data_IF_962594720778
#
_entry.id   IF_962594720778
#
_cell.length_a   1.000
_cell.length_b   1.000
_cell.length_c   1.000
_cell.angle_alpha   90.00
_cell.angle_beta   90.00
_cell.angle_gamma   90.00
#
_symmetry.space_group_name_H-M   'P 1'
#
loop_
_entity.id
_entity.type
_entity.pdbx_description
1 polymer ?
#
# COMPACT_ATOMS: atom_id res chain seq x y z
N UNK A 1 -18.09 15.59 8.89
CA UNK A 1 -16.46 15.85 9.19
C UNK A 1 -16.60 17.28 9.40
N UNK A 2 -16.75 17.72 10.77
CA UNK A 2 -16.16 19.59 10.96
C UNK A 2 -15.22 19.60 11.36
N UNK A 3 -14.37 19.12 10.38
CA UNK A 3 -12.92 20.24 10.35
C UNK A 3 -12.79 21.72 9.65
N UNK A 4 -13.26 22.55 10.50
CA UNK A 4 -13.13 23.60 10.17
C UNK A 4 -11.78 23.84 9.81
N UNK A 5 -11.33 24.46 8.44
CA UNK A 5 -10.22 24.25 7.85
C UNK A 5 -9.51 25.62 8.40
N UNK A 6 -8.08 25.90 8.78
CA UNK A 6 -7.10 26.95 9.11
C UNK A 6 -7.85 28.10 8.74
N UNK A 7 -8.45 28.13 7.47
CA UNK A 7 -9.00 29.34 6.77
C UNK A 7 -10.12 30.28 7.26
N UNK A 8 -10.92 28.94 7.55
CA UNK A 8 -12.40 28.91 8.34
C UNK A 8 -12.10 29.94 9.82
N UNK A 9 -11.15 29.10 10.61
CA UNK A 9 -10.97 29.92 11.54
C UNK A 9 -10.50 31.57 11.61
N UNK A 10 -9.23 31.49 10.95
CA UNK A 10 -8.91 33.12 10.47
C UNK A 10 -9.94 33.79 9.94
N UNK A 11 -10.86 33.26 9.31
CA UNK A 11 -11.88 34.27 8.95
C UNK A 11 -12.96 34.34 9.97
N UNK A 12 -13.47 33.73 11.23
CA UNK A 12 -13.85 33.87 12.41
C UNK A 12 -13.06 34.72 12.96
N UNK A 13 -12.03 34.85 13.22
CA UNK A 13 -10.78 35.65 14.41
C UNK A 13 -11.08 37.14 13.22
N UNK A 14 -10.80 37.16 12.27
CA UNK A 14 -10.87 38.35 11.33
C UNK A 14 -12.41 39.30 11.72
N UNK A 15 -13.42 38.30 11.74
CA UNK A 15 -14.80 38.84 11.82
C UNK A 15 -15.00 39.48 13.03
N UNK A 16 -14.83 38.86 14.09
CA UNK A 16 -14.62 39.13 15.34
C UNK A 16 -13.74 40.33 16.06
N UNK A 17 -12.51 40.49 15.53
CA UNK A 17 -11.68 41.89 15.45
C UNK A 17 -12.35 42.65 14.85
N UNK A 18 -13.18 42.40 13.85
CA UNK A 18 -13.60 43.51 12.90
C UNK A 18 -14.54 44.87 13.78
N UNK A 19 -15.71 43.51 14.50
CA UNK A 19 -17.34 44.02 14.89
C UNK A 19 -16.48 44.96 16.28
N UNK A 20 -15.47 44.36 16.86
CA UNK A 20 -14.64 44.50 18.06
C UNK A 20 -14.48 46.38 17.91
N UNK A 21 -13.52 46.23 16.92
CA UNK A 21 -12.75 47.55 16.82
C UNK A 21 -13.89 48.47 15.80
N UNK A 22 -15.00 47.66 15.27
CA UNK A 22 -16.01 48.70 14.66
C UNK A 22 -17.54 49.12 15.74
N UNK A 23 -17.41 48.56 16.95
CA UNK A 23 -18.06 49.03 18.28
C UNK A 23 -17.15 50.10 18.56
N UNK A 24 -15.92 49.86 18.95
CA UNK A 24 -14.94 50.97 19.55
C UNK A 24 -14.93 52.47 18.96
N UNK A 25 -15.19 52.10 17.68
CA UNK A 25 -14.63 53.23 17.02
C UNK A 25 -16.08 54.23 16.48
N UNK A 26 -17.40 53.09 16.84
CA UNK A 26 -18.88 54.20 17.31
C UNK A 26 -18.43 54.77 18.82
N UNK A 27 -18.18 53.86 19.82
CA UNK A 27 -18.16 54.70 20.85
C UNK A 27 -17.44 55.86 21.49
N UNK A 28 -16.00 55.80 20.63
CA UNK A 28 -14.95 56.86 20.77
C UNK A 28 -15.34 58.20 19.82
N UNK A 29 -16.38 58.02 19.20
CA UNK A 29 -16.80 59.42 18.03
C UNK A 29 -18.20 60.17 18.29
N UNK A 30 -18.80 58.74 19.39
CA UNK A 30 -20.33 59.61 19.59
C UNK A 30 -20.25 61.00 20.39
N UNK A 31 -19.59 61.39 20.59
CA UNK A 31 -19.19 62.97 21.29
C UNK A 31 -19.07 63.85 20.13
N UNK A 32 -18.82 63.67 19.26
CA UNK A 32 -18.93 64.47 17.61
C UNK A 32 -20.04 64.18 16.73
N UNK A 33 -21.11 63.95 17.80
CA UNK A 33 -22.43 63.08 17.09
C UNK A 33 -22.62 61.98 16.63
N UNK A 34 -24.08 61.68 16.63
CA UNK A 34 -24.60 60.29 16.63
C UNK A 34 -24.39 59.46 14.50
N UNK A 35 -24.65 60.76 13.58
CA UNK A 35 -24.33 60.63 12.49
C UNK A 35 -22.71 60.21 11.84
N UNK A 36 -21.95 61.28 12.88
CA UNK A 36 -20.62 60.71 12.53
C UNK A 36 -20.10 59.64 13.40
N UNK A 37 -20.37 59.15 14.27
CA UNK A 37 -20.29 57.67 15.06
C UNK A 37 -20.46 56.60 13.73
N UNK A 38 -21.14 56.43 13.69
CA UNK A 38 -22.06 55.93 12.71
C UNK A 38 -21.24 55.69 11.25
N UNK A 39 -20.97 56.79 10.58
CA UNK A 39 -20.10 57.21 9.53
C UNK A 39 -18.90 56.25 9.96
N UNK A 40 -17.86 56.59 11.03
CA UNK A 40 -16.96 55.86 11.20
C UNK A 40 -16.92 54.41 11.67
N UNK A 41 -17.74 53.77 12.22
CA UNK A 41 -18.41 52.43 12.44
C UNK A 41 -18.43 51.76 11.21
N UNK A 42 -19.58 52.40 10.25
CA UNK A 42 -19.48 51.71 8.54
C UNK A 42 -18.55 51.39 7.90
N UNK A 43 -17.48 52.55 8.13
CA UNK A 43 -16.57 52.86 7.73
C UNK A 43 -15.24 51.45 7.44
N UNK A 44 -14.89 51.56 9.17
CA UNK A 44 -13.95 50.24 9.24
C UNK A 44 -14.77 48.70 8.88
N UNK A 45 -15.98 48.61 9.29
CA UNK A 45 -16.76 47.61 8.33
C UNK A 45 -16.03 47.13 7.06
N UNK A 46 -16.19 48.28 6.25
CA UNK A 46 -16.25 48.31 4.75
C UNK A 46 -14.98 48.01 4.77
N UNK A 47 -13.99 48.66 5.14
CA UNK A 47 -12.22 48.86 4.90
C UNK A 47 -12.42 46.81 5.39
N UNK A 48 -12.33 46.67 6.47
CA UNK A 48 -12.04 45.19 7.15
C UNK A 48 -12.68 44.18 6.50
N UNK A 49 -13.47 43.81 5.39
CA UNK A 49 -13.76 42.98 4.34
C UNK A 49 -12.74 42.48 3.36
N UNK A 50 -12.54 41.11 4.14
CA UNK A 50 -11.08 40.01 3.27
C UNK A 50 -11.18 39.66 1.85
N UNK A 51 -11.49 40.86 1.48
CA UNK A 51 -12.03 40.21 -0.40
C UNK A 51 -11.13 39.26 -0.81
N UNK A 52 -9.68 39.88 -0.59
CA UNK A 52 -8.56 38.93 -1.59
C UNK A 52 -8.75 37.22 -0.88
N UNK A 53 -8.88 36.86 0.54
CA UNK A 53 -8.55 36.01 1.36
C UNK A 53 -9.88 35.07 0.94
N UNK A 54 -10.91 35.66 0.06
CA UNK A 54 -11.83 34.20 -0.45
C UNK A 54 -11.27 33.68 -1.79
N UNK A 55 -10.50 34.42 -2.37
CA UNK A 55 -10.33 34.16 -3.54
C UNK A 55 -8.28 33.13 -3.90
N UNK A 56 -7.80 34.06 -2.58
CA UNK A 56 -6.27 32.98 -2.09
C UNK A 56 -6.19 31.46 -1.80
N UNK A 57 -7.28 30.96 -1.18
CA UNK A 57 -7.55 29.91 -0.64
C UNK A 57 -8.12 28.55 -1.50
N UNK A 58 -8.93 28.96 -2.55
CA UNK A 58 -9.47 27.94 -4.12
C UNK A 58 -8.44 27.90 -4.65
N UNK A 59 -7.69 29.48 -5.20
CA UNK A 59 -6.32 29.08 -6.12
C UNK A 59 -5.51 28.29 -5.75
N UNK A 60 -5.06 28.79 -4.51
CA UNK A 60 -4.03 27.90 -3.95
C UNK A 60 -4.22 26.47 -3.94
N UNK A 61 -5.16 25.70 -3.71
CA UNK A 61 -5.63 24.56 -3.53
C UNK A 61 -5.71 23.95 -4.83
N UNK A 62 -6.02 24.86 -6.18
CA UNK A 62 -6.38 24.39 -7.27
C UNK A 62 -4.72 24.44 -7.94
N UNK A 63 -3.94 25.44 -7.50
CA UNK A 63 -2.71 24.93 -8.16
C UNK A 63 -2.01 24.34 -7.72
N UNK A 64 -2.11 23.95 -6.23
CA UNK A 64 -1.46 22.65 -5.45
C UNK A 64 -1.99 21.09 -5.92
N UNK A 65 -3.24 21.15 -6.21
CA UNK A 65 -3.46 19.88 -6.76
C UNK A 65 -3.57 19.72 -8.39
N UNK A 66 -3.32 20.61 -8.97
CA UNK A 66 -2.54 20.85 -10.22
C UNK A 66 -1.01 20.05 -9.95
N UNK A 67 -0.64 20.60 -9.44
CA UNK A 67 1.15 20.39 -9.70
C UNK A 67 1.24 19.03 -8.47
N UNK A 68 0.16 18.68 -7.33
CA UNK A 68 0.47 17.26 -7.11
C UNK A 68 0.07 16.10 -8.37
N UNK A 69 -1.00 16.38 -9.23
CA UNK A 69 -1.35 15.41 -10.21
C UNK A 69 -0.28 15.29 -11.44
N UNK A 70 0.31 16.74 -11.82
CA UNK A 70 1.49 16.46 -12.71
C UNK A 70 2.95 15.31 -11.91
N UNK A 71 2.81 15.25 -10.56
CA UNK A 71 3.72 14.77 -10.43
C UNK A 71 3.47 12.79 -9.86
N UNK A 72 1.90 12.73 -10.35
CA UNK A 72 1.66 11.35 -10.05
C UNK A 72 0.89 11.44 -8.52
N UNK A 73 0.29 12.36 -7.98
CA UNK A 73 -0.28 12.50 -6.61
C UNK A 73 -1.78 13.07 -6.66
N UNK A 74 -2.73 11.81 -6.91
CA UNK A 74 -4.00 12.26 -6.80
C UNK A 74 -4.78 12.40 -5.33
N UNK A 75 -4.92 13.64 -5.29
CA UNK A 75 -5.50 14.21 -4.07
C UNK A 75 -7.01 14.22 -4.47
N UNK A 76 -7.72 13.40 -3.62
CA UNK A 76 -9.17 13.17 -3.80
C UNK A 76 -9.64 14.43 -2.46
N UNK A 77 -9.12 14.56 -1.69
CA UNK A 77 -9.57 15.41 0.14
C UNK A 77 -8.47 16.19 0.29
N UNK A 78 -8.89 17.43 0.07
CA UNK A 78 -8.23 18.81 0.71
C UNK A 78 -7.15 18.65 1.86
N UNK A 79 -8.59 18.54 2.90
CA UNK A 79 -7.68 17.79 4.13
C UNK A 79 -7.47 17.18 4.60
N UNK A 80 -7.25 16.17 3.96
CA UNK A 80 -6.34 15.13 4.15
C UNK A 80 -4.52 15.73 4.00
N UNK A 81 -4.32 16.69 2.62
CA UNK A 81 -3.10 17.50 2.49
C UNK A 81 -3.01 18.26 3.76
N UNK A 82 -3.99 18.74 4.21
CA UNK A 82 -3.62 19.62 5.21
C UNK A 82 -3.05 18.87 6.42
N UNK A 83 -3.61 18.02 6.56
CA UNK A 83 -3.49 17.20 8.02
C UNK A 83 -1.95 16.06 7.92
N UNK A 84 -1.28 15.68 6.36
CA UNK A 84 -0.89 15.01 5.98
C UNK A 84 0.66 15.06 6.72
N UNK A 85 0.72 16.70 6.62
CA UNK A 85 1.85 17.68 7.20
C UNK A 85 1.73 17.32 8.77
N UNK A 86 1.43 17.23 9.29
CA UNK A 86 1.10 16.69 11.18
C UNK A 86 1.47 14.70 11.26
N UNK A 87 1.48 14.47 10.16
CA UNK A 87 2.14 12.36 10.53
C UNK A 87 2.97 12.67 11.09
N UNK A 88 2.95 11.13 12.00
CA UNK A 88 4.29 11.14 12.70
C UNK A 88 4.70 9.49 12.33
N UNK A 89 3.25 8.64 12.07
CA UNK A 89 3.27 7.53 12.04
C UNK A 89 2.58 7.15 10.48
N UNK A 90 3.56 6.75 9.32
CA UNK A 90 2.78 5.70 8.41
C UNK A 90 2.79 4.05 8.57
N UNK A 91 1.74 3.63 8.49
CA UNK A 91 1.60 2.59 8.54
C UNK A 91 1.01 2.02 6.94
N UNK A 92 2.19 1.10 6.37
CA UNK A 92 2.05 1.10 4.60
C UNK A 92 1.84 -0.60 4.41
N UNK A 93 1.08 -0.96 3.41
CA UNK A 93 0.49 -1.94 3.16
C UNK A 93 1.79 -2.75 2.60
N UNK A 94 1.80 -3.80 2.79
CA UNK A 94 3.84 -4.21 2.04
C UNK A 94 3.22 -4.58 0.65
N UNK A 95 2.10 -5.24 0.79
CA UNK A 95 1.92 -6.42 -0.90
C UNK A 95 1.72 -5.09 -1.78
N UNK A 96 2.01 -4.67 -3.09
CA UNK A 96 1.40 -3.71 -3.86
C UNK A 96 2.15 -2.53 -3.59
N UNK A 97 1.98 -2.23 -2.40
CA UNK A 97 2.84 -0.91 -1.80
C UNK A 97 4.47 -0.86 -2.10
N UNK A 98 4.86 -1.56 -1.19
CA UNK A 98 6.32 -1.52 -1.25
C UNK A 98 7.37 -2.73 -1.90
N UNK A 99 6.41 -3.74 -2.30
CA UNK A 99 6.46 -4.53 -3.29
C UNK A 99 6.12 -4.47 -4.15
N UNK A 100 6.40 -5.12 -5.76
CA UNK A 100 5.73 -5.29 -7.07
C UNK A 100 4.99 -5.35 -7.48
N UNK A 101 4.14 -6.54 -6.24
CA UNK A 101 3.02 -7.24 -6.45
C UNK A 101 2.98 -8.43 -7.22
N UNK A 102 4.21 -8.52 -7.00
CA UNK A 102 4.52 -9.81 -8.33
C UNK A 102 5.18 -10.82 -7.92
N UNK A 103 4.67 -12.28 -7.31
CA UNK A 103 5.37 -12.86 -6.72
C UNK A 103 6.32 -14.09 -7.69
N UNK A 104 7.67 -14.33 -7.37
CA UNK A 104 8.85 -14.93 -7.83
C UNK A 104 9.03 -15.86 -6.85
N UNK A 105 9.79 -17.06 -8.24
CA UNK A 105 10.78 -17.67 -7.29
C UNK A 105 11.78 -17.42 -6.88
N UNK A 106 11.82 -17.37 -5.54
CA UNK A 106 13.44 -16.88 -5.04
C UNK A 106 14.46 -17.85 -5.09
N UNK A 107 13.81 -19.14 -4.78
CA UNK A 107 14.82 -20.23 -4.66
C UNK A 107 13.87 -21.72 -4.41
N UNK A 108 14.52 -22.76 -5.01
CA UNK A 108 14.29 -24.18 -5.15
C UNK A 108 14.93 -25.39 -4.41
N UNK A 109 14.43 -25.93 -4.02
CA UNK A 109 15.26 -26.98 -2.94
C UNK A 109 14.79 -28.45 -3.40
N UNK A 110 15.77 -29.33 -4.02
CA UNK A 110 15.26 -30.62 -4.15
C UNK A 110 15.49 -31.27 -2.65
N UNK A 111 15.02 -32.49 -2.43
CA UNK A 111 15.37 -33.32 -1.72
C UNK A 111 15.33 -34.95 -1.91
N UNK A 112 14.86 -35.36 -3.15
CA UNK A 112 15.03 -36.60 -4.29
C UNK A 112 16.14 -36.60 -5.35
N UNK A 113 15.96 -37.69 -5.88
CA UNK A 113 17.35 -37.52 -7.27
C UNK A 113 16.62 -36.66 -8.27
N UNK A 114 15.46 -35.75 -8.17
CA UNK A 114 15.10 -35.25 -8.85
C UNK A 114 15.51 -33.69 -9.05
N UNK A 115 15.72 -33.28 -10.34
CA UNK A 115 16.38 -32.23 -10.18
C UNK A 115 15.62 -30.66 -9.84
N UNK A 116 16.15 -29.47 -9.63
CA UNK A 116 15.42 -28.66 -9.23
C UNK A 116 14.65 -28.43 -9.91
N UNK A 117 14.85 -27.97 -11.54
CA UNK A 117 14.21 -28.12 -12.70
C UNK A 117 13.29 -28.98 -13.25
N UNK A 118 13.25 -30.03 -12.47
CA UNK A 118 12.11 -31.25 -13.33
C UNK A 118 10.91 -30.91 -12.04
N UNK A 119 11.28 -30.07 -10.63
CA UNK A 119 10.52 -30.51 -9.46
C UNK A 119 9.61 -28.69 -9.83
N UNK A 120 10.37 -27.76 -10.44
CA UNK A 120 9.77 -26.81 -11.11
C UNK A 120 8.69 -26.53 -12.22
N UNK A 121 8.89 -27.60 -13.31
CA UNK A 121 8.22 -27.78 -14.23
C UNK A 121 7.45 -28.78 -14.27
N UNK A 122 7.39 -29.98 -13.16
CA UNK A 122 6.04 -30.46 -12.30
C UNK A 122 5.15 -29.35 -11.73
N UNK A 123 5.66 -28.62 -10.90
CA UNK A 123 4.99 -27.86 -10.22
C UNK A 123 3.96 -26.59 -11.11
N UNK A 124 4.55 -26.27 -12.33
CA UNK A 124 4.32 -25.30 -13.01
C UNK A 124 3.37 -25.93 -13.90
N UNK A 125 3.50 -27.45 -14.38
CA UNK A 125 2.21 -28.19 -14.80
C UNK A 125 1.23 -27.82 -14.14
N UNK A 126 1.11 -28.49 -12.59
CA UNK A 126 -0.06 -28.72 -12.03
C UNK A 126 -0.73 -27.21 -11.94
N UNK A 127 0.22 -26.05 -11.91
CA UNK A 127 -0.33 -24.72 -11.84
C UNK A 127 -0.79 -23.71 -12.84
N UNK A 128 -1.03 -24.86 -13.90
CA UNK A 128 -0.63 -24.23 -15.41
C UNK A 128 -2.04 -23.89 -15.45
N UNK A 129 -3.74 -24.60 -14.98
CA UNK A 129 -4.46 -23.53 -14.91
C UNK A 129 -5.19 -22.67 -13.34
N UNK A 130 -4.37 -22.35 -12.41
CA UNK A 130 -4.58 -21.69 -11.33
C UNK A 130 -4.20 -20.36 -11.93
N UNK A 131 -5.25 -19.38 -11.31
CA UNK A 131 -4.79 -17.90 -11.51
C UNK A 131 -4.01 -17.21 -9.90
N UNK A 132 -4.26 -18.23 -9.06
CA UNK A 132 -3.87 -17.57 -8.00
C UNK A 132 -1.93 -17.02 -8.13
N UNK A 133 -1.57 -15.72 -7.12
CA UNK A 133 -0.56 -15.04 -7.77
C UNK A 133 1.01 -16.27 -7.57
N UNK A 134 0.47 -17.02 -6.32
CA UNK A 134 1.72 -17.58 -6.02
C UNK A 134 2.08 -18.63 -7.66
N UNK A 135 0.72 -18.93 -8.12
CA UNK A 135 0.82 -20.01 -9.20
C UNK A 135 1.47 -19.22 -10.30
N UNK A 136 1.08 -18.38 -10.51
CA UNK A 136 1.85 -17.34 -11.45
C UNK A 136 2.99 -17.29 -11.40
N UNK A 137 3.56 -16.99 -10.45
CA UNK A 137 5.17 -16.97 -10.16
C UNK A 137 5.99 -18.18 -10.68
N UNK A 138 5.51 -19.54 -9.89
CA UNK A 138 6.44 -20.65 -10.53
C UNK A 138 5.99 -21.05 -12.05
N UNK A 139 4.78 -20.61 -12.96
CA UNK A 139 4.53 -20.63 -14.33
C UNK A 139 5.32 -19.78 -15.25
N UNK A 140 5.91 -18.09 -14.35
CA UNK A 140 6.42 -17.50 -14.93
C UNK A 140 8.05 -17.99 -14.83
N UNK A 141 8.54 -18.41 -13.55
CA UNK A 141 9.71 -19.21 -13.71
C UNK A 141 10.28 -19.74 -14.25
N UNK A 142 9.27 -20.90 -14.54
CA UNK A 142 9.40 -22.11 -15.25
C UNK A 142 9.86 -21.29 -17.41
N UNK A 143 8.81 -20.29 -17.28
CA UNK A 143 8.69 -19.67 -18.77
C UNK A 143 10.47 -19.22 -18.65
N UNK A 144 10.65 -18.20 -17.86
CA UNK A 144 12.37 -17.60 -17.85
C UNK A 144 13.39 -18.74 -17.79
N UNK A 145 13.41 -19.61 -17.52
CA UNK A 145 14.10 -20.79 -17.28
C UNK A 145 14.01 -21.75 -18.53
N UNK A 146 13.17 -21.38 -19.36
CA UNK A 146 12.80 -21.82 -21.05
C UNK A 146 12.92 -23.38 -20.51
N UNK A 147 11.83 -24.33 -19.44
CA UNK A 147 11.36 -25.33 -18.48
C UNK A 147 10.88 -25.91 -19.60
N UNK A 148 10.93 -26.93 -20.43
CA UNK A 148 9.59 -28.06 -21.10
C UNK A 148 8.73 -28.19 -19.59
N UNK A 149 7.52 -27.34 -19.55
CA UNK A 149 6.32 -28.03 -18.93
C UNK A 149 5.82 -29.42 -19.70
N UNK A 150 5.65 -30.24 -19.15
CA UNK A 150 4.22 -31.48 -19.37
C UNK A 150 3.19 -31.04 -19.27
N UNK A 151 2.33 -31.54 -19.10
CA UNK A 151 0.69 -31.60 -19.66
C UNK A 151 0.63 -32.12 -18.44
N UNK A 152 -0.85 -31.51 -17.23
CA UNK A 152 -1.18 -31.94 -15.79
C UNK A 152 -2.54 -32.45 -16.46
N UNK A 153 -3.29 -33.29 -16.05
CA UNK A 153 -4.64 -34.03 -15.95
C UNK A 153 -4.82 -34.43 -14.37
N UNK A 154 -6.39 -33.97 -14.48
CA UNK A 154 -7.52 -34.16 -12.90
C UNK A 154 -7.08 -33.39 -12.52
N UNK A 155 -6.32 -32.00 -12.64
CA UNK A 155 -6.07 -31.06 -11.87
C UNK A 155 -7.26 -30.98 -10.48
N UNK A 156 -7.22 -30.93 -9.64
CA UNK A 156 -8.24 -30.52 -8.19
C UNK A 156 -7.61 -29.73 -7.24
N UNK A 157 -8.13 -28.63 -6.49
CA UNK A 157 -8.03 -27.46 -5.71
C UNK A 157 -8.37 -28.54 -4.64
N UNK A 158 -7.22 -28.31 -3.73
CA UNK A 158 -7.18 -29.16 -2.18
C UNK A 158 -7.38 -27.43 -1.45
N UNK A 159 -8.69 -27.13 -1.24
CA UNK A 159 -8.71 -25.73 -0.41
C UNK A 159 -8.13 -25.71 0.79
N UNK A 160 -7.63 -24.24 0.85
CA UNK A 160 -6.44 -24.17 2.21
C UNK A 160 -5.24 -25.12 2.40
N UNK A 161 -4.87 -25.60 1.03
CA UNK A 161 -3.74 -26.74 1.43
C UNK A 161 -3.06 -26.90 0.10
N UNK A 162 -3.69 -26.56 -1.00
CA UNK A 162 -2.80 -26.72 -2.73
C UNK A 162 -3.70 -27.07 -3.74
N UNK A 163 -2.78 -27.91 -4.46
CA UNK A 163 -3.66 -28.46 -5.48
C UNK A 163 -3.21 -30.04 -5.35
N UNK A 164 -3.95 -31.11 -5.93
CA UNK A 164 -3.52 -32.45 -6.56
C UNK A 164 -3.67 -32.50 -8.03
N UNK A 165 -2.87 -33.75 -8.90
CA UNK A 165 -2.93 -34.30 -9.99
C UNK A 165 -2.04 -34.92 -10.75
N UNK A 166 -2.30 -34.97 -12.05
CA UNK A 166 -1.30 -35.77 -12.42
C UNK A 166 -0.51 -35.49 -13.56
N UNK A 167 0.61 -35.67 -13.84
CA UNK A 167 1.69 -35.18 -14.69
C UNK A 167 2.08 -36.49 -15.11
N UNK A 168 2.77 -37.08 -16.47
CA UNK A 168 3.10 -37.92 -17.05
C UNK A 168 2.71 -39.66 -16.28
N UNK A 169 1.55 -39.70 -16.00
CA UNK A 169 0.68 -40.89 -15.49
C UNK A 169 0.89 -40.94 -13.78
N UNK A 170 1.66 -39.99 -13.60
CA UNK A 170 1.91 -39.96 -11.73
C UNK A 170 1.50 -38.89 -10.97
N UNK A 171 1.13 -39.49 -10.14
CA UNK A 171 0.14 -38.61 -8.84
C UNK A 171 1.57 -37.59 -8.37
N UNK A 172 0.35 -36.27 -8.33
CA UNK A 172 1.70 -35.34 -7.40
C UNK A 172 0.81 -33.98 -6.88
N UNK A 173 1.25 -33.91 -5.55
CA UNK A 173 0.38 -33.05 -4.67
C UNK A 173 1.52 -31.49 -4.52
N UNK A 174 0.92 -30.32 -4.57
CA UNK A 174 1.39 -29.07 -4.46
C UNK A 174 0.78 -28.87 -3.29
N UNK A 175 1.80 -28.31 -2.00
CA UNK A 175 0.86 -28.39 -0.57
C UNK A 175 1.82 -27.20 0.28
N UNK A 176 0.87 -26.46 1.79
CA UNK A 176 1.55 -25.94 2.06
C UNK A 176 2.18 -26.52 2.84
N UNK A 177 2.84 -25.53 4.44
CA UNK A 177 3.87 -26.33 5.39
C UNK A 177 2.71 -27.04 6.48
N UNK A 178 1.39 -26.42 6.16
CA UNK A 178 0.56 -26.89 7.31
C UNK A 178 0.02 -28.38 7.07
N UNK A 179 0.22 -28.77 6.01
CA UNK A 179 -0.43 -30.11 5.54
C UNK A 179 0.94 -31.18 5.82
N UNK A 180 1.72 -30.53 5.63
CA UNK A 180 2.90 -32.00 5.73
C UNK A 180 2.91 -32.12 7.65
N UNK A 181 3.11 -30.58 8.64
CA UNK A 181 2.81 -30.74 9.72
C UNK A 181 1.67 -31.64 10.05
N UNK A 182 0.67 -31.84 9.56
CA UNK A 182 -0.32 -32.25 9.82
C UNK A 182 -0.60 -33.89 9.60
N UNK A 183 0.40 -33.96 8.75
CA UNK A 183 0.50 -35.78 8.05
C UNK A 183 1.55 -36.67 8.35
N UNK A 184 2.60 -35.61 9.46
CA UNK A 184 4.08 -35.71 9.90
C UNK A 184 4.86 -35.98 8.85
N UNK A 185 5.04 -35.64 7.65
CA UNK A 185 5.89 -35.71 6.72
C UNK A 185 7.40 -35.36 7.34
N UNK A 186 8.21 -35.80 6.38
CA UNK A 186 9.55 -35.32 6.61
C UNK A 186 9.99 -34.62 5.73
N UNK A 187 10.89 -33.32 5.35
CA UNK A 187 11.49 -32.44 5.22
C UNK A 187 12.49 -31.65 6.19
N UNK A 188 13.20 -30.75 5.46
CA UNK A 188 14.07 -29.57 5.84
C UNK A 188 13.32 -28.49 6.12
N UNK A 189 13.02 -28.87 7.82
CA UNK A 189 12.46 -27.67 8.73
C UNK A 189 12.95 -26.54 8.70
N UNK A 190 14.43 -26.66 8.66
CA UNK A 190 15.20 -25.43 9.15
C UNK A 190 15.45 -24.49 8.44
N UNK A 191 15.63 -25.06 7.17
CA UNK A 191 16.01 -24.08 5.58
C UNK A 191 14.07 -23.58 5.97
N UNK A 192 12.97 -24.25 5.48
CA UNK A 192 11.99 -23.70 5.39
C UNK A 192 11.72 -22.41 6.75
N UNK A 193 12.05 -22.87 7.98
CA UNK A 193 11.69 -21.85 8.67
C UNK A 193 12.67 -20.42 8.36
N UNK A 194 13.69 -21.18 8.13
CA UNK A 194 14.68 -19.96 7.19
C UNK A 194 14.24 -19.10 6.70
N UNK A 195 13.82 -19.75 5.19
CA UNK A 195 13.15 -18.85 4.15
C UNK A 195 11.84 -18.17 4.67
N UNK A 196 11.11 -18.98 5.16
CA UNK A 196 9.29 -18.24 5.90
C UNK A 196 10.16 -17.44 6.58
N UNK A 197 10.98 -17.06 7.53
CA UNK A 197 11.37 -16.10 8.34
C UNK A 197 11.82 -14.68 7.44
N UNK A 198 12.53 -15.21 6.11
CA UNK A 198 12.84 -13.90 5.36
C UNK A 198 11.60 -13.62 4.31
N UNK A 199 10.50 -13.80 4.75
CA UNK A 199 9.25 -13.46 4.36
C UNK A 199 8.20 -14.10 2.81
N UNK A 200 9.08 -15.25 2.45
CA UNK A 200 8.68 -16.20 1.60
C UNK A 200 7.68 -17.00 2.01
N UNK A 201 6.62 -17.19 0.80
CA UNK A 201 5.70 -18.29 0.74
C UNK A 201 6.35 -19.37 1.00
N UNK A 202 6.16 -20.62 0.69
CA UNK A 202 6.41 -22.29 0.58
C UNK A 202 5.55 -22.53 0.24
N UNK A 203 6.09 -23.16 -0.95
CA UNK A 203 4.73 -24.45 -1.73
C UNK A 203 5.84 -25.89 -1.82
N UNK A 204 5.58 -26.89 -1.21
CA UNK A 204 5.87 -28.20 -1.30
C UNK A 204 5.32 -28.97 -2.92
N UNK A 205 6.66 -29.86 -3.12
CA UNK A 205 5.63 -31.29 -4.36
C UNK A 205 5.79 -32.41 -3.28
N UNK A 206 4.86 -33.04 -3.44
CA UNK A 206 4.78 -34.63 -3.04
C UNK A 206 4.59 -35.26 -3.91
N UNK A 207 4.93 -36.64 -3.73
CA UNK A 207 4.78 -38.00 -4.43
C UNK A 207 4.57 -38.88 -3.52
N UNK A 208 2.65 -38.96 -3.41
CA UNK A 208 2.25 -39.66 -2.11
C UNK A 208 2.53 -39.27 -0.89
N UNK A 209 3.74 -40.01 -0.07
CA UNK A 209 3.72 -39.73 1.19
C UNK A 209 5.77 -38.92 1.25
N UNK A 210 6.51 -38.76 0.12
CA UNK A 210 7.44 -38.20 -0.43
C UNK A 210 7.50 -36.53 -0.67
N UNK A 211 8.27 -35.81 0.25
CA UNK A 211 8.06 -34.83 -0.15
C UNK A 211 9.28 -34.61 -1.09
N UNK A 212 9.34 -34.21 -2.56
CA UNK A 212 10.21 -34.51 -3.37
C UNK A 212 11.04 -33.02 -3.66
N UNK A 213 10.24 -31.93 -2.95
CA UNK A 213 11.37 -30.54 -2.97
C UNK A 213 10.78 -29.51 -2.71
N UNK A 214 10.62 -27.92 -2.45
CA UNK A 214 10.08 -27.17 -2.03
C UNK A 214 11.03 -25.88 -2.94
N UNK A 215 9.37 -25.04 -2.99
CA UNK A 215 9.78 -23.76 -3.77
C UNK A 215 9.64 -22.37 -2.86
N UNK A 216 10.30 -21.77 -2.61
CA UNK A 216 10.33 -20.45 -1.83
C UNK A 216 9.67 -19.33 -2.87
N UNK A 217 8.49 -18.59 -3.02
CA UNK A 217 7.81 -17.65 -3.79
C UNK A 217 8.11 -16.26 -2.71
N UNK A 218 8.82 -14.98 -3.63
CA UNK A 218 8.80 -13.73 -2.76
C UNK A 218 7.82 -12.67 -3.71
N UNK A 219 7.48 -12.02 -3.01
CA UNK A 219 7.14 -10.59 -4.00
C UNK A 219 8.75 -9.56 -3.11
N UNK A 220 9.00 -9.27 -4.78
CA UNK A 220 10.35 -8.69 -4.56
C UNK A 220 9.86 -6.80 -4.03
N UNK A 221 10.79 -6.60 -3.20
CA UNK A 221 10.38 -5.21 -3.01
C UNK A 221 10.65 -3.98 -4.30
N UNK A 222 9.90 -3.20 -4.32
CA UNK A 222 10.42 -2.00 -5.35
C UNK A 222 11.50 -1.44 -5.17
N UNK A 223 12.43 -1.34 -6.44
CA UNK A 223 13.45 -1.00 -6.46
C UNK A 223 13.33 0.74 -5.25
N UNK A 224 12.63 1.33 -5.29
CA UNK A 224 12.80 2.80 -4.48
C UNK A 224 11.97 2.31 -3.46
N UNK A 225 11.69 1.33 -3.12
CA UNK A 225 11.07 0.96 -1.61
C UNK A 225 12.38 1.62 -0.19
N UNK A 226 13.39 1.02 -0.34
CA UNK A 226 14.38 1.46 0.54
C UNK A 226 14.92 2.83 0.67
N UNK A 227 14.88 3.92 -0.56
CA UNK A 227 15.04 4.94 -1.01
C UNK A 227 13.98 6.12 0.14
N UNK A 228 12.31 5.32 -0.45
CA UNK A 228 11.15 5.72 0.01
C UNK A 228 11.17 5.75 1.66
N UNK A 229 11.55 4.75 2.43
CA UNK A 229 11.61 4.41 3.95
C UNK A 229 12.75 5.26 4.43
N UNK A 230 13.81 5.87 4.06
CA UNK A 230 15.00 6.32 4.52
C UNK A 230 14.78 7.93 4.13
N UNK A 231 13.82 7.94 3.31
CA UNK A 231 13.43 9.90 2.80
C UNK A 231 12.31 9.93 4.36
N UNK A 232 11.28 8.97 4.20
CA UNK A 232 10.46 8.99 5.52
C UNK A 232 10.74 9.22 6.67
N UNK A 233 12.50 8.40 7.21
CA UNK A 233 12.85 8.46 8.75
C UNK A 233 13.53 10.12 8.80
N UNK A 234 14.27 10.81 7.46
CA UNK A 234 14.81 11.93 7.21
C UNK A 234 13.48 12.86 7.84
N UNK A 235 12.69 12.54 7.49
CA UNK A 235 11.38 13.91 7.77
C UNK A 235 11.15 13.58 8.90
N UNK A 236 11.43 12.93 9.91
CA UNK A 236 11.11 12.51 11.03
C UNK A 236 9.66 11.86 10.87
N UNK A 237 8.97 11.02 10.36
CA UNK A 237 7.77 10.11 9.60
C UNK A 237 8.31 8.68 10.28
N UNK A 238 7.77 7.75 11.72
CA UNK A 238 8.11 6.68 12.00
C UNK A 238 7.49 5.57 10.57
N UNK A 239 8.11 4.56 9.65
CA UNK A 239 7.58 3.90 9.09
C UNK A 239 7.26 2.41 9.87
N UNK A 240 5.93 2.15 10.22
CA UNK A 240 5.34 1.16 10.47
C UNK A 240 5.07 -0.22 9.63
#
# INVERSE_FOLDING_TARGET
SKAEGMADKVAGWLFYAALAVGILAFILWMPSGLATAFERMVTVFIIACPHALGLAIPLVIARSTSIGATNGLLIRNRQALETAKRAKYMLMDKTGTLTEGKFTVATTLHFADQSQEEILATMAALESHSEHPLATGIKAAAIEQKLTVPAAENVQVMKGVGLSGTVDGIHYEIVNARYLQDHQLTYDKTQADQWAAAGNSLAFLLKGQHVLGMVAEGDQLKSSSKAFVAELKQQGITPV
#
